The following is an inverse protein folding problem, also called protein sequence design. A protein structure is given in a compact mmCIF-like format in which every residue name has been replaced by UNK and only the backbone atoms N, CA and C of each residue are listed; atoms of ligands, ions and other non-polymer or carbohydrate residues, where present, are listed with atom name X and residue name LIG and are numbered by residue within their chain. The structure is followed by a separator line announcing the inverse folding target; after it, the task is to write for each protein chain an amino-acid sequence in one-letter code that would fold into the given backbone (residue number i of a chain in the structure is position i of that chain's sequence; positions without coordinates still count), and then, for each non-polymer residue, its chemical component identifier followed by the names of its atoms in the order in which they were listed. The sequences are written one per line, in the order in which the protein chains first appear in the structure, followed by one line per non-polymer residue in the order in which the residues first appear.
data_IF_475897063100
#
_entry.id   IF_475897063100
#
_cell.length_a   1.000
_cell.length_b   1.000
_cell.length_c   1.000
_cell.angle_alpha   90.00
_cell.angle_beta   90.00
_cell.angle_gamma   90.00
#
_symmetry.space_group_name_H-M   'P 1'
#
loop_
_entity.id
_entity.type
_entity.pdbx_description
1 polymer ?
#
# COMPACT_ATOMS: atom_id res chain seq x y z
N UNK A 1 24.52 -12.84 -6.10
CA UNK A 1 23.47 -13.18 -6.76
C UNK A 1 22.31 -11.80 -7.39
N UNK A 2 22.02 -11.23 -7.89
CA UNK A 2 21.29 -9.99 -7.67
C UNK A 2 19.83 -10.40 -8.13
N UNK A 3 18.81 -10.10 -6.77
CA UNK A 3 17.56 -10.43 -7.07
C UNK A 3 17.41 -10.54 -8.69
N UNK A 4 15.95 -10.99 -9.58
CA UNK A 4 15.38 -10.22 -10.34
C UNK A 4 14.34 -9.20 -10.30
N UNK A 5 14.22 -9.15 -9.30
CA UNK A 5 13.35 -7.92 -8.82
C UNK A 5 14.02 -6.74 -7.32
N UNK A 6 14.13 -5.84 -7.90
CA UNK A 6 14.72 -4.37 -6.49
C UNK A 6 14.08 -4.14 -6.13
N UNK A 7 13.65 -4.83 -5.04
CA UNK A 7 12.77 -3.92 -4.20
C UNK A 7 12.77 -2.32 -3.41
N UNK A 8 14.25 -1.71 -3.53
CA UNK A 8 14.16 -0.31 -3.66
C UNK A 8 14.04 0.64 -4.49
N UNK A 9 14.28 -0.33 -5.94
CA UNK A 9 13.65 0.42 -7.25
C UNK A 9 12.04 0.35 -7.00
N UNK A 10 11.55 -0.54 -6.68
CA UNK A 10 9.89 -0.57 -6.78
C UNK A 10 9.22 0.55 -5.69
N UNK A 11 10.29 0.57 -4.75
CA UNK A 11 9.76 1.66 -3.62
C UNK A 11 10.18 2.98 -3.73
N UNK A 12 11.21 3.27 -4.63
CA UNK A 12 11.29 4.58 -5.17
C UNK A 12 10.71 5.03 -6.34
N UNK A 13 10.31 3.98 -6.78
CA UNK A 13 9.69 4.04 -8.29
C UNK A 13 7.78 4.46 -7.39
N UNK A 14 7.31 4.15 -6.85
CA UNK A 14 5.85 4.16 -5.89
C UNK A 14 5.88 5.51 -5.33
N UNK A 15 7.05 5.83 -4.52
CA UNK A 15 7.29 6.66 -3.55
C UNK A 15 7.22 8.27 -4.90
N UNK A 16 7.79 8.10 -5.97
CA UNK A 16 8.29 9.42 -7.13
C UNK A 16 6.60 9.37 -7.85
N UNK A 17 5.93 8.34 -8.05
CA UNK A 17 4.56 8.22 -8.28
C UNK A 17 3.63 9.09 -7.32
N UNK A 18 3.64 8.61 -6.59
CA UNK A 18 2.75 9.52 -5.53
C UNK A 18 3.22 10.98 -5.59
N UNK A 19 4.50 11.21 -5.33
CA UNK A 19 4.63 12.35 -5.02
C UNK A 19 4.50 13.53 -6.52
N UNK A 20 4.64 13.03 -7.44
CA UNK A 20 4.18 13.60 -8.65
C UNK A 20 2.52 13.64 -8.85
N UNK A 21 1.74 13.00 -8.53
CA UNK A 21 0.61 12.79 -8.48
C UNK A 21 0.19 13.79 -7.62
N UNK A 22 0.52 13.91 -6.35
CA UNK A 22 0.23 14.79 -4.99
C UNK A 22 0.97 16.76 -5.62
N UNK A 23 1.65 16.28 -6.40
CA UNK A 23 2.50 17.67 -6.52
C UNK A 23 1.31 18.33 -7.81
N UNK A 24 1.02 17.22 -9.07
CA UNK A 24 -0.20 17.96 -10.15
C UNK A 24 -1.41 18.18 -9.27
N UNK A 25 -2.02 17.44 -8.53
CA UNK A 25 -2.92 18.17 -7.83
C UNK A 25 -3.05 19.65 -7.66
N UNK A 26 -1.87 19.64 -6.67
CA UNK A 26 -1.53 21.16 -6.06
C UNK A 26 -1.11 21.80 -6.79
N UNK A 27 -0.68 21.96 -7.83
CA UNK A 27 -0.66 22.78 -9.31
C UNK A 27 -1.78 22.59 -10.30
N UNK A 28 -2.78 22.17 -10.27
CA UNK A 28 -3.99 21.92 -10.84
C UNK A 28 -4.83 23.20 -9.69
N UNK A 29 -4.87 22.68 -8.50
CA UNK A 29 -5.54 23.51 -8.24
C UNK A 29 -5.53 24.79 -7.17
N UNK A 30 -4.07 24.88 -6.30
CA UNK A 30 -3.69 25.90 -5.38
C UNK A 30 -2.92 26.88 -6.27
N UNK A 31 -1.96 25.72 -6.53
CA UNK A 31 -0.56 27.34 -7.63
C UNK A 31 -1.31 27.86 -9.19
N UNK A 32 -2.29 26.76 -9.59
CA UNK A 32 -2.89 27.59 -11.08
C UNK A 32 -3.87 29.32 -10.25
N UNK A 33 -4.40 28.91 -8.53
CA UNK A 33 -4.80 30.33 -8.21
C UNK A 33 -4.04 30.91 -7.29
N UNK A 34 -2.92 30.74 -7.22
CA UNK A 34 -2.27 31.85 -6.15
C UNK A 34 -0.54 30.94 -6.54
N UNK A 35 0.34 31.61 -7.77
CA UNK A 35 1.36 30.76 -7.84
C UNK A 35 2.58 31.66 -6.88
N UNK A 36 2.82 32.63 -6.38
CA UNK A 36 3.35 32.85 -5.36
C UNK A 36 3.10 32.43 -3.89
N UNK A 37 1.65 31.52 -3.17
CA UNK A 37 1.51 30.46 -2.19
C UNK A 37 2.70 29.41 -2.64
N UNK A 38 2.74 28.87 -3.73
CA UNK A 38 3.92 27.97 -4.33
C UNK A 38 5.36 27.98 -3.94
N UNK A 39 5.54 29.79 -4.38
CA UNK A 39 7.01 29.74 -4.20
C UNK A 39 7.49 29.92 -2.28
N UNK A 40 6.62 30.84 -1.82
CA UNK A 40 6.45 30.89 -0.45
C UNK A 40 6.79 29.46 0.63
N UNK A 41 5.77 28.66 -0.02
CA UNK A 41 5.66 27.61 0.70
C UNK A 41 6.51 26.61 0.46
N UNK A 42 6.80 26.48 -0.88
CA UNK A 42 7.61 25.50 -1.60
C UNK A 42 8.29 24.18 -0.48
N UNK A 43 8.96 24.68 0.47
CA UNK A 43 9.66 24.25 1.21
C UNK A 43 8.84 22.76 2.01
N UNK A 44 8.11 23.63 2.79
CA UNK A 44 6.87 23.06 3.33
C UNK A 44 6.37 21.78 2.64
N UNK A 45 5.62 22.44 1.43
CA UNK A 45 4.79 21.96 0.69
C UNK A 45 5.50 20.59 0.32
N UNK A 46 7.04 20.44 -0.44
CA UNK A 46 7.88 19.49 -0.45
C UNK A 46 7.68 18.37 0.70
N UNK A 47 8.15 18.76 1.74
CA UNK A 47 8.08 18.08 2.83
C UNK A 47 6.80 16.98 3.16
N UNK A 48 5.50 18.26 2.86
CA UNK A 48 4.44 17.42 3.05
C UNK A 48 3.90 16.05 2.32
N UNK A 49 4.38 16.57 0.73
CA UNK A 49 3.99 15.64 -0.22
C UNK A 49 4.81 14.54 -0.06
N UNK A 50 6.57 14.28 0.37
CA UNK A 50 7.06 13.53 0.85
C UNK A 50 6.46 12.78 1.91
N UNK A 51 6.04 13.48 3.09
CA UNK A 51 5.35 12.39 4.62
C UNK A 51 4.01 11.58 3.94
N UNK A 52 3.45 12.70 2.72
CA UNK A 52 2.21 12.37 2.14
C UNK A 52 2.06 10.35 1.46
N UNK A 53 3.09 11.18 0.59
CA UNK A 53 3.78 9.75 0.08
C UNK A 53 3.74 8.47 0.41
N UNK A 54 4.92 8.81 1.21
CA UNK A 54 5.27 7.72 2.25
C UNK A 54 4.02 7.11 3.11
N UNK A 55 3.53 7.97 3.56
CA UNK A 55 2.21 7.36 4.34
C UNK A 55 0.96 6.52 3.58
N UNK A 56 1.04 6.80 2.55
CA UNK A 56 0.18 6.27 1.56
C UNK A 56 0.19 4.75 1.12
N UNK A 57 1.89 5.02 0.90
CA UNK A 57 2.64 3.81 0.50
C UNK A 57 2.40 2.91 1.73
N UNK A 58 2.45 2.86 2.79
CA UNK A 58 2.77 1.99 4.14
C UNK A 58 0.78 1.66 4.34
N UNK A 59 0.05 2.64 4.20
CA UNK A 59 -1.66 2.61 4.49
C UNK A 59 -1.89 1.30 3.45
N UNK A 60 -1.00 1.40 2.22
CA UNK A 60 -1.33 0.58 1.13
C UNK A 60 -0.96 -1.01 1.61
N UNK A 61 -0.12 -1.37 2.37
CA UNK A 61 1.22 -2.24 2.66
C UNK A 61 0.29 -3.18 3.77
N UNK A 62 0.00 -2.09 4.47
CA UNK A 62 -1.04 -2.04 6.00
C UNK A 62 -2.42 -2.94 5.22
N UNK A 63 -3.28 -2.38 4.20
CA UNK A 63 -4.02 -2.86 3.60
C UNK A 63 -4.13 -4.12 3.04
N UNK A 64 -3.11 -4.22 2.34
CA UNK A 64 -2.63 -5.15 1.95
C UNK A 64 -2.62 -7.05 2.59
N UNK A 65 -1.64 -6.52 4.00
CA UNK A 65 -1.49 -6.64 4.96
C UNK A 65 -2.66 -7.91 5.53
N UNK A 66 -3.73 -6.79 5.81
CA UNK A 66 -4.89 -7.65 6.47
C UNK A 66 -6.27 -7.68 5.48
N UNK A 67 -5.80 -8.17 4.15
CA UNK A 67 -6.57 -8.83 3.01
C UNK A 67 -5.91 -10.54 3.04
N UNK A 68 -4.82 -10.01 3.44
CA UNK A 68 -3.81 -11.26 3.20
C UNK A 68 -4.06 -12.14 4.58
N UNK A 69 -4.19 -11.25 5.42
CA UNK A 69 -4.50 -12.45 7.03
C UNK A 69 -5.54 -13.06 6.81
N UNK A 70 -6.97 -12.14 6.31
CA UNK A 70 -7.94 -13.17 6.16
C UNK A 70 -8.25 -13.59 5.66
N UNK A 71 -7.54 -13.91 4.34
CA UNK A 71 -7.73 -15.00 3.49
C UNK A 71 -6.73 -16.45 4.40
N UNK A 72 -5.62 -15.90 4.90
CA UNK A 72 -5.20 -17.33 5.49
C UNK A 72 -5.79 -17.87 6.43
N UNK A 73 -6.20 -16.77 7.47
CA UNK A 73 -7.25 -17.31 8.37
C UNK A 73 -8.41 -18.30 7.98
N UNK A 74 -9.10 -18.09 6.55
CA UNK A 74 -10.28 -18.65 6.05
C UNK A 74 -9.64 -19.66 5.46
N UNK A 75 -8.34 -19.75 5.02
CA UNK A 75 -7.41 -20.83 4.44
C UNK A 75 -7.81 -22.25 5.50
N UNK A 76 -7.25 -21.55 6.82
CA UNK A 76 -6.88 -22.65 7.78
C UNK A 76 -8.04 -22.67 9.11
N UNK A 77 -9.44 -21.91 8.51
CA UNK A 77 -10.53 -22.84 9.01
C UNK A 77 -11.23 -23.98 7.98
N UNK A 78 -11.21 -23.51 7.06
CA UNK A 78 -11.75 -24.45 5.40
C UNK A 78 -10.59 -26.31 6.17
N UNK A 79 -9.61 -25.74 6.60
CA UNK A 79 -8.73 -26.96 6.38
C UNK A 79 -9.14 -27.76 7.59
N UNK A 80 -8.86 -26.92 8.65
CA UNK A 80 -9.51 -27.38 9.77
C UNK A 80 -11.26 -28.22 9.92
N UNK A 81 -12.18 -27.61 9.61
CA UNK A 81 -13.79 -28.36 8.84
C UNK A 81 -13.19 -29.42 7.69
N UNK A 82 -12.27 -29.22 7.05
CA UNK A 82 -11.66 -30.71 5.96
C UNK A 82 -11.79 -31.68 6.71
N UNK A 83 -10.53 -31.64 7.35
CA UNK A 83 -10.15 -32.54 8.67
C UNK A 83 -11.34 -33.05 9.69
N UNK A 84 -11.85 -31.98 10.12
CA UNK A 84 -13.05 -33.22 11.15
C UNK A 84 -14.37 -33.66 10.22
N UNK A 85 -14.62 -33.32 9.45
CA UNK A 85 -15.04 -34.14 8.51
C UNK A 85 -14.45 -35.09 8.05
N UNK A 86 -13.64 -35.29 7.85
CA UNK A 86 -13.20 -36.58 7.22
C UNK A 86 -13.32 -37.72 8.58
N UNK A 87 -12.55 -37.01 9.97
CA UNK A 87 -12.73 -38.13 10.82
C UNK A 87 -13.85 -38.51 11.26
N UNK A 88 -15.16 -37.68 11.24
CA UNK A 88 -16.26 -38.12 11.46
C UNK A 88 -17.24 -38.77 10.00
N UNK A 89 -16.65 -38.67 8.95
CA UNK A 89 -17.29 -38.86 7.94
C UNK A 89 -16.75 -40.01 7.66
N UNK A 90 -15.58 -40.87 7.88
CA UNK A 90 -14.83 -42.03 7.91
C UNK A 90 -15.48 -42.93 8.71
N UNK A 91 -16.22 -44.03 7.66
CA UNK A 91 -17.01 -45.45 8.14
C UNK A 91 -16.24 -46.00 9.00
N UNK A 92 -16.44 -46.22 10.85
CA UNK A 92 -16.36 -46.91 11.64
C UNK A 92 -16.70 -48.31 10.77
N UNK A 93 -15.78 -49.16 10.35
CA UNK A 93 -16.47 -50.63 10.15
C UNK A 93 -17.06 -51.42 10.73
#
# INVERSE_FOLDING_TARGET
MSLPFDIGAAISWALNFLQNIIMGLLKETIFKSNPELAVQFSGAISTLTFLTAVYLLLVLVSSLRKIIGYLIALGWILLILAMTLSIIGAPSG
#
